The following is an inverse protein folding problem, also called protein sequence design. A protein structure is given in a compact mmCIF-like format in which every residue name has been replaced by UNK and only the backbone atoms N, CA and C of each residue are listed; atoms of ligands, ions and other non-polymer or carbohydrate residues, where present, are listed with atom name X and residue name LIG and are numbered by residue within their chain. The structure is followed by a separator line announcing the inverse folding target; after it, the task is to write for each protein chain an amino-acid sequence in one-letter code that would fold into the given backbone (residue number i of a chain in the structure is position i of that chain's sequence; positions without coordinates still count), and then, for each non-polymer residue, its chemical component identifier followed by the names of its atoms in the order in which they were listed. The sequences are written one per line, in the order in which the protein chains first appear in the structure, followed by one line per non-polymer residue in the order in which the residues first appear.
data_IF_627560544192
#
_entry.id   IF_627560544192
#
_cell.length_a   1.000
_cell.length_b   1.000
_cell.length_c   1.000
_cell.angle_alpha   90.00
_cell.angle_beta   90.00
_cell.angle_gamma   90.00
#
_symmetry.space_group_name_H-M   'P 1'
#
loop_
_entity.id
_entity.type
_entity.pdbx_description
1 polymer ?
#
# COMPACT_ATOMS: atom_id res chain seq x y z
N UNK A 1 -6.94 -4.02 23.82
CA UNK A 1 -7.77 -5.44 23.87
C UNK A 1 -8.27 -5.19 22.15
N UNK A 2 -8.03 -4.86 21.40
CA UNK A 2 -8.72 -5.71 19.91
C UNK A 2 -8.66 -6.84 19.30
N UNK A 3 -9.53 -8.03 20.30
CA UNK A 3 -9.32 -8.94 19.44
C UNK A 3 -10.05 -9.81 18.86
N UNK A 4 -10.40 -8.62 17.73
CA UNK A 4 -11.70 -8.93 16.98
C UNK A 4 -11.13 -7.92 15.62
N UNK A 5 -10.14 -7.58 15.34
CA UNK A 5 -9.50 -6.76 14.41
C UNK A 5 -8.62 -7.48 13.59
N UNK A 6 -9.23 -7.44 12.18
CA UNK A 6 -8.52 -8.00 10.96
C UNK A 6 -7.33 -7.33 11.20
N UNK A 7 -6.08 -8.28 11.33
CA UNK A 7 -4.62 -7.96 11.64
C UNK A 7 -3.72 -7.43 9.96
N UNK A 8 -4.14 -8.19 9.36
CA UNK A 8 -3.66 -7.59 7.48
C UNK A 8 -4.38 -6.18 7.67
N UNK A 9 -5.44 -5.95 7.92
CA UNK A 9 -5.42 -4.47 7.69
C UNK A 9 -4.92 -3.26 8.36
N UNK A 10 -4.18 -3.64 9.36
CA UNK A 10 -3.35 -2.44 9.97
C UNK A 10 -1.85 -2.94 9.66
N UNK A 11 -1.15 -3.85 9.28
CA UNK A 11 -0.45 -3.90 7.97
C UNK A 11 -0.36 -3.94 6.57
N UNK A 12 -1.91 -3.09 6.05
CA UNK A 12 -1.79 -2.83 4.80
C UNK A 12 -1.49 -1.33 4.63
N UNK A 13 -2.39 -0.83 5.77
CA UNK A 13 -2.41 0.48 6.34
C UNK A 13 -0.33 0.99 6.26
N UNK A 14 -0.28 0.18 7.22
CA UNK A 14 1.42 0.36 7.43
C UNK A 14 2.07 0.24 6.30
N UNK A 15 1.89 -0.57 5.28
CA UNK A 15 2.74 -0.93 3.74
C UNK A 15 2.00 0.72 3.10
N UNK A 16 1.20 1.01 2.88
CA UNK A 16 0.32 1.74 2.44
C UNK A 16 1.42 3.38 2.50
N UNK A 17 1.51 3.83 4.14
CA UNK A 17 2.47 4.68 4.59
C UNK A 17 3.70 4.46 4.43
N UNK A 18 3.91 3.50 4.11
CA UNK A 18 5.62 3.18 4.18
C UNK A 18 5.69 3.51 2.43
N UNK A 19 4.83 3.34 1.70
CA UNK A 19 4.87 3.47 0.26
C UNK A 19 4.52 4.85 -0.11
N UNK A 20 3.77 5.93 0.12
CA UNK A 20 4.02 7.34 0.68
C UNK A 20 5.15 8.04 1.24
N UNK A 21 5.90 7.33 1.97
CA UNK A 21 6.93 7.67 2.60
C UNK A 21 8.07 7.34 1.86
N UNK A 22 7.84 6.58 0.82
CA UNK A 22 9.34 6.15 0.25
C UNK A 22 9.80 6.89 -0.74
N UNK A 23 11.22 7.13 -0.45
CA UNK A 23 11.83 8.16 -0.87
C UNK A 23 12.35 7.21 -2.38
N UNK A 24 12.29 6.18 -2.56
CA UNK A 24 13.28 5.44 -3.77
C UNK A 24 11.78 4.74 -4.34
N UNK A 25 12.26 4.65 -5.81
CA UNK A 25 10.56 4.22 -6.56
C UNK A 25 10.82 2.58 -6.58
N UNK A 26 11.65 1.75 -6.18
CA UNK A 26 11.86 0.45 -6.08
C UNK A 26 11.18 0.16 -4.69
N UNK A 27 11.39 0.73 -3.66
CA UNK A 27 10.81 0.72 -2.28
C UNK A 27 9.36 1.43 -2.23
N UNK A 28 9.12 2.29 -2.99
CA UNK A 28 7.78 2.59 -3.40
C UNK A 28 7.07 1.76 -3.78
N UNK A 29 7.05 1.08 -5.25
CA UNK A 29 6.47 -0.02 -5.68
C UNK A 29 6.48 -1.12 -4.83
N UNK A 30 7.60 -1.47 -4.40
CA UNK A 30 7.91 -2.79 -3.52
C UNK A 30 6.47 -2.59 -2.28
N UNK A 31 6.59 -1.41 -1.93
CA UNK A 31 5.56 -1.18 -0.71
C UNK A 31 4.24 -1.19 -1.30
N UNK A 32 4.18 -0.45 -2.12
CA UNK A 32 2.64 -0.91 -2.88
C UNK A 32 2.07 -2.35 -3.37
N UNK A 33 2.91 -2.92 -3.76
CA UNK A 33 2.30 -4.48 -3.77
C UNK A 33 2.57 -5.04 -2.87
N UNK A 34 3.12 -5.01 -1.62
CA UNK A 34 2.84 -6.27 -0.57
C UNK A 34 1.45 -5.13 0.07
N UNK A 35 1.23 -4.16 0.59
CA UNK A 35 0.02 -3.37 0.47
C UNK A 35 -1.16 -3.99 -0.34
N UNK A 36 -1.02 -3.78 -1.28
CA UNK A 36 -2.49 -4.86 -2.08
C UNK A 36 -2.59 -6.37 -1.87
N UNK A 37 -1.22 -7.04 -1.73
CA UNK A 37 -1.24 -8.83 -0.56
C UNK A 37 -1.94 -8.75 0.26
N UNK A 38 -1.72 -7.59 1.53
CA UNK A 38 -2.29 -7.20 2.52
C UNK A 38 -3.49 -6.97 2.98
N UNK A 39 -3.84 -6.53 1.67
CA UNK A 39 -5.48 -5.80 1.46
C UNK A 39 -6.38 -7.27 0.99
N UNK A 40 -5.70 -8.17 0.08
CA UNK A 40 -6.43 -9.25 -0.57
C UNK A 40 -6.51 -10.27 0.66
N UNK A 41 -5.47 -10.49 1.71
CA UNK A 41 -5.30 -11.35 2.57
C UNK A 41 -6.76 -10.95 3.61
N UNK A 42 -6.37 -9.68 3.90
CA UNK A 42 -7.49 -9.18 4.27
C UNK A 42 -9.07 -9.15 4.06
N UNK A 43 -9.45 -8.62 2.80
CA UNK A 43 -10.74 -9.15 2.15
C UNK A 43 -11.19 -10.40 2.17
N UNK A 44 -10.11 -11.86 2.14
CA UNK A 44 -10.67 -13.32 1.70
C UNK A 44 -10.75 -13.42 3.60
N UNK A 45 -10.13 -12.64 5.00
CA UNK A 45 -10.40 -13.43 6.20
C UNK A 45 -11.83 -12.09 6.93
N UNK A 46 -12.11 -11.53 6.04
CA UNK A 46 -13.32 -10.60 6.68
C UNK A 46 -14.56 -11.14 5.98
N UNK A 47 -15.51 -11.29 7.31
CA UNK A 47 -17.00 -11.91 6.99
C UNK A 47 -17.98 -10.99 6.40
N UNK A 48 -17.61 -9.76 6.57
CA UNK A 48 -18.61 -9.09 5.83
C UNK A 48 -18.45 -8.25 4.82
N UNK A 49 -19.72 -8.55 3.66
CA UNK A 49 -19.63 -8.67 2.44
C UNK A 49 -19.09 -6.80 2.01
N UNK A 50 -19.48 -5.83 2.90
CA UNK A 50 -19.37 -4.82 2.49
C UNK A 50 -17.66 -4.15 2.48
N UNK A 51 -17.02 -4.57 3.65
CA UNK A 51 -15.68 -4.74 3.72
C UNK A 51 -14.96 -5.20 3.44
N UNK A 52 -15.33 -6.38 3.01
CA UNK A 52 -14.98 -7.21 1.49
C UNK A 52 -14.43 -6.41 0.53
N UNK A 53 -15.75 -5.84 0.16
CA UNK A 53 -15.55 -5.10 -0.86
C UNK A 53 -14.42 -3.93 -1.07
N UNK A 54 -14.23 -3.40 0.38
CA UNK A 54 -13.76 -2.01 0.46
C UNK A 54 -12.14 -2.59 0.63
N UNK A 55 -11.68 -3.62 1.01
CA UNK A 55 -10.26 -4.15 0.91
C UNK A 55 -10.35 -4.47 -0.56
N UNK A 56 -11.01 -5.00 -1.24
CA UNK A 56 -10.57 -5.37 -2.63
C UNK A 56 -10.49 -4.07 -3.38
N UNK A 57 -11.09 -3.40 -3.45
CA UNK A 57 -11.06 -1.93 -3.88
C UNK A 57 -9.67 -0.67 -3.67
N UNK A 58 -9.00 -1.89 -2.44
CA UNK A 58 -8.10 -1.40 -1.46
C UNK A 58 -6.70 -2.06 -2.31
N UNK A 59 -6.79 -3.11 -2.63
CA UNK A 59 -5.58 -3.85 -3.16
C UNK A 59 -5.28 -4.04 -4.51
N UNK A 60 -6.48 -3.42 -5.36
CA UNK A 60 -6.81 -3.16 -6.74
C UNK A 60 -5.65 -1.81 -6.46
N UNK A 61 -6.92 -0.79 -5.88
CA UNK A 61 -5.42 0.76 -5.59
C UNK A 61 -4.63 0.43 -5.58
N UNK A 62 -3.97 0.17 -4.88
CA UNK A 62 -2.93 -0.05 -4.23
C UNK A 62 -1.84 -0.68 -5.41
N UNK A 63 -1.91 -1.92 -6.58
CA UNK A 63 -1.78 -2.66 -7.39
C UNK A 63 -1.35 -2.08 -8.95
N UNK A 64 -2.61 -0.81 -9.08
CA UNK A 64 -2.80 0.11 -10.25
C UNK A 64 -1.50 0.87 -9.70
N UNK A 65 -1.06 1.76 -8.55
CA UNK A 65 -0.52 2.57 -8.14
C UNK A 65 0.87 1.90 -8.59
N UNK A 66 1.74 0.47 -7.91
CA UNK A 66 2.13 -0.05 -8.08
C UNK A 66 2.63 0.03 -9.35
N UNK A 67 2.01 0.17 -10.13
CA UNK A 67 2.41 -0.21 -11.66
C UNK A 67 2.39 1.25 -12.28
N UNK A 68 2.03 2.51 -11.38
CA UNK A 68 2.34 3.93 -12.02
C UNK A 68 4.35 4.21 -11.46
N UNK A 69 4.62 4.94 -12.48
CA UNK A 69 5.84 5.32 -11.68
C UNK A 69 5.98 6.15 -10.57
N UNK A 70 6.69 5.96 -10.06
CA UNK A 70 6.63 6.28 -8.57
C UNK A 70 6.48 7.89 -8.63
N UNK A 71 5.69 8.64 -7.90
CA UNK A 71 6.01 10.56 -8.41
C UNK A 71 7.71 10.59 -8.37
N UNK A 72 8.26 11.37 -9.42
CA UNK A 72 9.36 11.85 -9.68
C UNK A 72 9.56 12.63 -8.34
N UNK A 73 10.62 12.21 -7.40
CA UNK A 73 11.08 13.42 -6.43
C UNK A 73 12.37 13.97 -7.11
N UNK A 74 11.59 15.03 -7.41
CA UNK A 74 12.13 16.18 -8.12
C UNK A 74 13.18 16.89 -7.45
N UNK A 75 14.77 16.49 -6.75
CA UNK A 75 15.62 17.00 -6.13
C UNK A 75 15.96 17.59 -7.02
N UNK A 76 16.38 18.71 -7.18
CA UNK A 76 16.80 19.11 -8.42
C UNK A 76 18.43 18.82 -7.88
N UNK A 77 19.20 18.04 -9.12
CA UNK A 77 20.68 18.10 -9.40
C UNK A 77 21.29 19.07 -9.18
N UNK A 78 21.43 19.90 -7.99
CA UNK A 78 22.71 20.71 -7.62
C UNK A 78 23.98 20.37 -7.93
N UNK A 79 24.55 20.40 -9.10
CA UNK A 79 25.81 20.35 -9.38
C UNK A 79 26.63 21.23 -9.10
N UNK A 80 27.80 21.67 -7.78
CA UNK A 80 28.32 22.99 -7.78
C UNK A 80 29.63 22.22 -8.02
N UNK A 81 30.54 22.79 -8.97
CA UNK A 81 31.78 22.81 -9.25
C UNK A 81 31.72 23.97 -10.78
#
# INVERSE_FOLDING_TARGET
MSFGRNPHVAKAQAAELKAETAKDAGSYERAWRDAGRLWERAAERETNPARRTEYLAKAEHARATADEPAPESDEPVEDPV
#
